data_IF_072495630145
#
_entry.id   IF_072495630145
#
_cell.length_a   1.000
_cell.length_b   1.000
_cell.length_c   1.000
_cell.angle_alpha   90.00
_cell.angle_beta   90.00
_cell.angle_gamma   90.00
#
_symmetry.space_group_name_H-M   'P 1'
#
loop_
_entity.id
_entity.type
_entity.pdbx_description
1 polymer ?
#
# COMPACT_ATOMS: atom_id res chain seq x y z
N UNK A 1 1.70 -11.95 -12.64
CA UNK A 1 0.49 -12.71 -12.00
C UNK A 1 0.17 -13.50 -11.05
N UNK A 2 2.10 -13.41 -10.16
CA UNK A 2 1.68 -14.19 -8.37
C UNK A 2 0.61 -13.26 -7.48
N UNK A 3 1.11 -11.95 -8.15
CA UNK A 3 0.51 -10.86 -6.84
C UNK A 3 -0.98 -11.18 -6.44
N UNK A 4 -1.91 -11.19 -8.23
CA UNK A 4 -3.02 -11.33 -8.12
C UNK A 4 -3.89 -12.36 -7.71
N UNK A 5 -2.80 -13.66 -7.25
CA UNK A 5 -3.47 -14.51 -7.10
C UNK A 5 -3.25 -14.41 -5.36
N UNK A 6 -2.21 -14.15 -4.76
CA UNK A 6 -1.58 -13.88 -3.43
C UNK A 6 -2.69 -13.04 -2.50
N UNK A 7 -3.32 -12.27 -2.67
CA UNK A 7 -4.08 -11.32 -2.45
C UNK A 7 -5.49 -11.52 -2.35
N UNK A 8 -6.13 -12.34 -3.02
CA UNK A 8 -7.33 -13.09 -3.45
C UNK A 8 -7.99 -13.11 -1.75
N UNK A 9 -7.28 -13.81 -0.74
CA UNK A 9 -8.08 -14.27 0.21
C UNK A 9 -9.08 -15.07 0.00
N UNK A 10 -9.34 -16.01 1.11
CA UNK A 10 -10.86 -16.78 1.11
C UNK A 10 -11.92 -16.54 0.60
N UNK A 11 -12.38 -15.38 0.15
CA UNK A 11 -13.08 -14.27 -0.48
C UNK A 11 -14.35 -14.77 -1.60
N UNK A 12 -14.74 -15.95 -1.37
CA UNK A 12 -15.86 -16.12 -2.33
C UNK A 12 -16.10 -16.02 -3.45
N UNK A 13 -15.16 -16.33 -4.40
CA UNK A 13 -15.04 -16.59 -5.65
C UNK A 13 -14.71 -15.60 -6.58
N UNK A 14 -14.52 -14.33 -5.64
CA UNK A 14 -14.55 -12.76 -6.20
C UNK A 14 -13.39 -12.60 -7.19
N UNK A 15 -12.37 -13.18 -6.25
CA UNK A 15 -10.58 -12.95 -6.84
C UNK A 15 -10.51 -13.97 -8.29
N UNK A 16 -10.74 -14.48 -8.57
CA UNK A 16 -11.07 -15.10 -9.90
C UNK A 16 -11.36 -14.24 -10.99
N UNK A 17 -12.62 -14.10 -10.81
CA UNK A 17 -12.97 -12.67 -12.00
C UNK A 17 -12.65 -11.46 -11.88
N UNK A 18 -12.09 -10.74 -10.66
CA UNK A 18 -11.21 -9.93 -11.06
C UNK A 18 -9.88 -9.88 -11.81
N UNK A 19 -9.17 -11.07 -11.59
CA UNK A 19 -8.08 -11.40 -11.94
C UNK A 19 -8.05 -11.76 -13.64
N UNK A 20 -9.52 -12.36 -13.83
CA UNK A 20 -9.87 -12.67 -15.42
C UNK A 20 -9.48 -11.28 -16.10
N UNK A 21 -10.71 -10.47 -16.13
CA UNK A 21 -11.06 -8.96 -15.83
C UNK A 21 -9.90 -8.37 -16.39
N UNK A 22 -8.80 -8.40 -15.29
CA UNK A 22 -7.78 -7.63 -15.57
C UNK A 22 -6.65 -8.41 -16.48
N UNK A 23 -6.62 -9.54 -16.65
CA UNK A 23 -5.84 -10.10 -18.06
C UNK A 23 -6.17 -10.25 -19.07
N UNK A 24 -7.56 -9.72 -19.73
CA UNK A 24 -8.52 -9.68 -20.56
C UNK A 24 -8.23 -8.34 -21.20
N UNK A 25 -8.07 -7.23 -20.07
CA UNK A 25 -7.84 -5.96 -20.94
C UNK A 25 -6.31 -5.79 -21.67
N UNK A 26 -6.72 -5.61 -22.48
CA UNK A 26 -5.54 -5.01 -24.00
C UNK A 26 -4.57 -3.78 -23.20
N UNK A 27 -5.40 -3.22 -22.34
CA UNK A 27 -4.19 -2.05 -21.72
C UNK A 27 -3.23 -2.87 -20.77
N UNK A 28 -3.07 -4.42 -20.06
CA UNK A 28 -2.33 -4.55 -19.62
C UNK A 28 -0.90 -4.73 -19.61
N UNK A 29 -0.25 -4.87 -20.49
CA UNK A 29 1.15 -4.75 -20.99
C UNK A 29 1.52 -3.73 -21.02
N UNK A 30 0.61 -2.45 -21.57
CA UNK A 30 1.31 -0.75 -21.46
C UNK A 30 1.16 -0.45 -20.20
N UNK A 31 -0.27 -0.88 -19.30
CA UNK A 31 -0.14 -0.24 -18.52
C UNK A 31 1.24 -0.95 -17.12
N UNK A 32 1.31 -2.30 -17.04
CA UNK A 32 2.42 -3.12 -16.17
C UNK A 32 3.93 -2.05 -17.02
N UNK A 33 4.09 -1.55 -17.97
CA UNK A 33 5.39 -1.15 -18.57
C UNK A 33 5.53 0.12 -18.11
N UNK A 34 4.44 1.24 -17.88
CA UNK A 34 4.60 2.29 -17.82
C UNK A 34 4.50 2.73 -16.53
N UNK A 35 3.67 1.60 -15.75
CA UNK A 35 3.72 1.87 -14.48
C UNK A 35 5.23 1.52 -13.40
N UNK A 36 5.64 0.25 -14.06
CA UNK A 36 6.88 0.08 -13.41
C UNK A 36 8.15 1.09 -13.90
N UNK A 37 8.29 1.77 -14.92
CA UNK A 37 9.00 2.91 -15.33
C UNK A 37 8.82 3.79 -14.12
N UNK A 38 7.40 4.37 -14.07
CA UNK A 38 7.42 5.32 -12.80
C UNK A 38 7.67 4.76 -11.58
N UNK A 39 7.23 4.05 -11.28
CA UNK A 39 7.83 3.31 -10.00
C UNK A 39 9.19 3.42 -9.86
N UNK A 40 10.27 2.99 -10.43
CA UNK A 40 11.65 3.06 -10.60
C UNK A 40 12.30 4.50 -11.20
N UNK A 41 11.11 5.00 -11.46
CA UNK A 41 12.08 6.70 -11.48
C UNK A 41 11.65 7.48 -9.90
N UNK A 42 10.86 6.95 -9.17
CA UNK A 42 10.65 7.54 -7.62
C UNK A 42 9.39 7.81 -8.21
N UNK A 43 8.34 8.07 -9.27
CA UNK A 43 7.39 9.05 -9.72
C UNK A 43 6.08 7.62 -9.30
N UNK A 44 5.65 7.79 -8.24
CA UNK A 44 4.73 6.63 -7.30
C UNK A 44 3.73 7.71 -7.20
N UNK A 45 3.20 8.74 -7.60
CA UNK A 45 1.96 9.51 -7.35
C UNK A 45 1.53 9.09 -8.93
N UNK A 46 2.51 9.20 -9.99
CA UNK A 46 2.19 8.97 -11.76
C UNK A 46 1.96 7.55 -11.77
N UNK A 47 2.45 6.44 -11.31
CA UNK A 47 2.48 4.84 -11.23
C UNK A 47 0.73 4.88 -10.50
N UNK A 48 0.56 5.63 -9.62
CA UNK A 48 -1.02 5.24 -8.74
C UNK A 48 -1.63 5.96 -10.27
N UNK A 49 -1.89 7.20 -10.68
CA UNK A 49 -2.71 7.58 -11.59
C UNK A 49 -2.94 6.81 -13.33
N UNK A 50 -1.24 6.33 -13.34
CA UNK A 50 -1.54 5.35 -15.13
C UNK A 50 -1.93 3.87 -14.47
N UNK A 51 -1.93 3.13 -13.64
CA UNK A 51 -2.39 2.08 -13.08
C UNK A 51 -3.98 2.11 -13.06
N UNK A 52 -4.82 1.72 -14.43
CA UNK A 52 -5.98 2.16 -14.52
C UNK A 52 -6.62 0.71 -15.07
N UNK A 53 -7.02 -0.27 -14.68
CA UNK A 53 -7.21 -2.39 -15.02
C UNK A 53 -8.43 -2.12 -14.41
N UNK A 54 -9.46 -2.29 -15.38
CA UNK A 54 -10.92 -2.83 -14.51
C UNK A 54 -11.03 -4.16 -13.85
N UNK A 55 -11.43 -3.62 -12.41
CA UNK A 55 -11.41 -4.56 -11.37
C UNK A 55 -9.84 -5.34 -10.28
N UNK A 56 -9.00 -3.93 -11.12
CA UNK A 56 -8.25 -3.89 -10.08
C UNK A 56 -7.98 -3.01 -8.91
N UNK A 57 -8.28 -3.34 -7.67
CA UNK A 57 -8.01 -2.34 -6.29
C UNK A 57 -6.84 -1.89 -5.96
N UNK A 58 -7.11 -0.72 -5.05
CA UNK A 58 -5.72 0.05 -4.64
C UNK A 58 -4.59 -0.68 -4.20
N UNK A 59 -5.10 -2.27 -3.40
CA UNK A 59 -4.35 -2.99 -2.74
C UNK A 59 -3.71 -4.14 -4.10
N UNK A 60 -3.85 -4.43 -5.06
CA UNK A 60 -3.29 -5.09 -5.76
C UNK A 60 -2.53 -4.12 -6.99
N UNK A 61 -2.51 -2.96 -7.04
CA UNK A 61 -2.06 -2.11 -7.89
C UNK A 61 -0.69 -1.41 -6.99
N UNK A 62 -0.81 -1.49 -5.49
CA UNK A 62 0.09 -1.15 -4.75
C UNK A 62 1.27 -2.38 -4.65
N UNK A 63 0.67 -3.47 -4.25
CA UNK A 63 1.41 -4.97 -4.42
C UNK A 63 2.59 -4.55 -5.87
N UNK A 64 1.61 -4.44 -6.47
CA UNK A 64 2.75 -4.34 -7.98
C UNK A 64 4.07 -3.48 -8.07
N UNK A 65 3.38 -2.38 -7.85
CA UNK A 65 4.49 -1.49 -7.47
C UNK A 65 5.53 -1.59 -6.43
N UNK A 66 5.37 -2.17 -5.38
CA UNK A 66 6.52 -2.80 -4.44
C UNK A 66 7.20 -4.35 -5.15
N UNK A 67 6.72 -4.62 -5.83
CA UNK A 67 7.00 -6.17 -6.28
C UNK A 67 7.97 -5.92 -7.39
N UNK A 68 7.78 -3.90 -7.64
CA UNK A 68 8.48 -4.12 -9.23
C UNK A 68 9.17 -3.16 -8.90
N UNK A 69 9.04 -2.78 -7.71
CA UNK A 69 10.50 -1.09 -7.49
C UNK A 69 12.04 -1.63 -6.53
N UNK A 70 12.84 -1.97 -7.85
CA UNK A 70 13.88 -2.66 -7.58
C UNK A 70 14.90 -1.40 -7.70
N UNK A 71 14.81 -0.20 -6.60
CA UNK A 71 15.62 0.90 -6.27
C UNK A 71 16.35 0.33 -5.30
N UNK A 72 17.46 1.69 -4.87
CA UNK A 72 18.20 0.82 -3.79
C UNK A 72 17.10 1.19 -2.50
N UNK A 73 18.09 0.44 -1.32
CA UNK A 73 17.39 0.53 0.04
C UNK A 73 17.37 2.04 0.85
N UNK A 74 17.97 2.86 -0.17
CA UNK A 74 18.16 4.49 0.20
C UNK A 74 17.08 5.02 0.15
N UNK A 75 16.43 4.50 -0.95
CA UNK A 75 15.44 5.20 -1.56
C UNK A 75 14.13 4.69 -0.38
N UNK A 76 13.10 6.00 -0.57
CA UNK A 76 11.56 5.38 -0.13
C UNK A 76 10.81 4.57 -1.31
N UNK A 77 11.31 3.22 -0.77
CA UNK A 77 10.54 1.86 -1.88
C UNK A 77 9.12 2.03 -1.95
N UNK A 78 8.56 1.63 -3.28
CA UNK A 78 6.74 1.49 -3.33
C UNK A 78 6.56 0.58 -1.84
N UNK A 79 5.44 0.75 -1.13
CA UNK A 79 4.73 -0.26 -0.37
C UNK A 79 3.41 -0.54 -0.67
N UNK A 80 2.59 -1.28 0.19
CA UNK A 80 1.63 -1.85 -0.03
C UNK A 80 0.49 -1.20 0.37
N UNK A 81 -0.27 -0.36 0.12
CA UNK A 81 -1.13 0.16 0.66
C UNK A 81 -2.60 -0.60 0.92
N UNK A 82 -2.82 -1.59 1.90
CA UNK A 82 -3.50 -2.24 2.55
C UNK A 82 -4.59 -1.44 3.43
N UNK A 83 -5.94 -1.93 3.01
CA UNK A 83 -6.73 -1.45 3.95
C UNK A 83 -6.90 -1.37 5.78
N UNK A 84 -6.15 -2.89 5.98
CA UNK A 84 -5.67 -3.37 7.29
C UNK A 84 -4.78 -1.89 7.82
N UNK A 85 -3.63 -1.70 6.90
CA UNK A 85 -2.32 -0.35 7.15
C UNK A 85 -3.37 0.45 7.95
N UNK A 86 -3.84 1.09 6.47
CA UNK A 86 -4.94 1.83 6.87
C UNK A 86 -5.72 2.03 8.42
N UNK A 87 -6.66 1.41 8.80
CA UNK A 87 -6.86 1.15 9.43
C UNK A 87 -6.28 1.51 11.35
N UNK A 88 -5.27 0.56 11.20
CA UNK A 88 -4.04 0.75 12.25
C UNK A 88 -3.62 2.69 11.99
N UNK A 89 -3.18 2.90 11.28
CA UNK A 89 -2.55 4.05 11.43
C UNK A 89 -4.04 5.31 11.68
N UNK A 90 -4.79 4.95 11.00
CA UNK A 90 -6.19 5.79 11.08
C UNK A 90 -6.71 5.24 12.96
N UNK A 91 -6.78 4.49 13.61
CA UNK A 91 -6.55 4.18 15.31
C UNK A 91 -5.44 4.86 16.02
N UNK A 92 -4.41 5.01 15.32
CA UNK A 92 -2.96 5.83 16.03
C UNK A 92 -3.42 7.59 15.75
N UNK A 93 -3.85 7.56 14.90
CA UNK A 93 -4.66 9.07 14.84
C UNK A 93 -4.23 9.67 13.57
N UNK A 94 -3.33 8.92 12.50
CA UNK A 94 -2.74 9.54 11.28
C UNK A 94 -4.00 9.13 10.46
N UNK A 95 -4.28 9.99 9.06
CA UNK A 95 -5.16 10.38 7.93
C UNK A 95 -4.21 10.75 7.31
N UNK A 96 -4.36 9.63 5.97
CA UNK A 96 -3.64 10.06 4.70
C UNK A 96 -3.91 11.06 3.80
N UNK A 97 -5.62 11.43 3.91
CA UNK A 97 -5.85 12.56 3.07
C UNK A 97 -5.36 14.13 4.06
N UNK A 98 -5.40 14.11 5.03
CA UNK A 98 -5.21 15.06 6.28
C UNK A 98 -3.59 14.81 5.78
N UNK A 99 -3.24 14.61 6.11
CA UNK A 99 -0.84 13.95 5.50
C UNK A 99 -0.87 14.82 4.10
N UNK A 100 -2.02 14.34 2.94
CA UNK A 100 -1.45 14.78 2.37
C UNK A 100 -2.55 16.18 1.40
N UNK A 101 -2.97 17.09 2.44
CA UNK A 101 -3.71 18.07 2.12
C UNK A 101 -5.26 17.55 0.97
N UNK A 102 -4.95 16.55 0.79
CA UNK A 102 -6.06 16.50 -0.49
C UNK A 102 -6.68 14.93 -0.50
N UNK A 103 -7.81 14.87 -1.19
CA UNK A 103 -8.46 13.14 -0.96
C UNK A 103 -8.05 12.62 -2.16
N UNK A 104 -7.10 13.42 -3.14
CA UNK A 104 -6.48 12.45 -4.13
C UNK A 104 -5.80 11.08 -4.02
N UNK A 105 -6.21 10.08 -4.54
CA UNK A 105 -5.43 9.20 -3.78
C UNK A 105 -3.74 8.79 -4.78
N UNK A 106 -3.32 9.61 -5.98
CA UNK A 106 -1.97 9.18 -6.16
C UNK A 106 -1.23 10.19 -5.43
N UNK A 107 -1.56 11.30 -4.76
CA UNK A 107 -1.21 12.31 -3.63
C UNK A 107 -0.81 11.51 -2.34
N UNK A 108 -2.32 10.86 -1.90
CA UNK A 108 -2.07 9.94 -0.65
C UNK A 108 -1.41 8.93 -0.56
N UNK A 109 -0.78 7.93 -1.76
CA UNK A 109 0.07 7.03 -1.53
C UNK A 109 1.23 7.51 -1.70
N UNK A 110 1.74 8.57 -2.31
CA UNK A 110 2.88 9.18 -2.57
C UNK A 110 3.27 9.41 -1.52
N UNK A 111 2.27 10.29 -0.59
CA UNK A 111 2.43 10.74 1.25
C UNK A 111 2.67 9.53 2.01
N UNK A 112 2.04 8.59 1.93
CA UNK A 112 1.98 7.08 2.92
C UNK A 112 3.24 6.78 2.81
N UNK A 113 3.36 6.60 2.10
CA UNK A 113 5.32 5.48 1.43
C UNK A 113 6.18 6.67 2.26
N UNK A 114 6.32 8.33 1.74
CA UNK A 114 6.95 9.07 2.40
C UNK A 114 6.91 9.03 3.84
N UNK A 115 5.70 9.05 4.56
CA UNK A 115 5.48 8.91 5.93
C UNK A 115 5.97 7.86 6.26
N UNK A 116 5.95 6.99 6.02
CA UNK A 116 6.04 5.26 5.94
C UNK A 116 7.84 4.97 6.52
N UNK A 117 8.46 5.17 5.48
CA UNK A 117 9.95 5.44 5.58
C UNK A 117 10.36 6.47 6.67
N UNK A 118 9.66 7.73 6.74
CA UNK A 118 10.19 8.66 7.81
C UNK A 118 9.96 8.22 9.02
N UNK A 119 9.03 7.50 9.33
CA UNK A 119 8.64 6.85 10.65
C UNK A 119 9.17 5.86 11.30
N UNK A 120 10.09 4.28 9.88
CA UNK A 120 10.74 3.90 10.03
C UNK A 120 12.28 4.09 10.12
N UNK A 121 12.54 5.32 9.21
CA UNK A 121 13.68 5.86 10.33
C UNK A 121 13.87 6.35 11.32
N UNK A 122 12.80 6.68 11.91
CA UNK A 122 12.91 7.53 13.35
C UNK A 122 13.41 5.94 14.62
N UNK A 123 12.07 5.14 13.95
CA UNK A 123 12.47 3.95 15.05
C UNK A 123 13.73 2.93 14.53
N UNK A 124 14.38 3.15 13.83
CA UNK A 124 15.31 2.59 13.42
C UNK A 124 15.11 1.11 12.85
N UNK A 125 14.28 0.57 12.61
CA UNK A 125 13.65 -0.49 11.31
C UNK A 125 13.17 -0.20 9.90
N UNK A 126 12.83 -1.11 9.12
CA UNK A 126 12.60 -0.79 8.28
C UNK A 126 11.10 -0.34 7.72
N UNK A 127 10.98 0.32 6.61
CA UNK A 127 9.54 0.46 6.13
C UNK A 127 8.88 -0.71 6.01
N UNK A 128 8.73 -1.67 5.38
CA UNK A 128 8.44 -2.96 4.72
C UNK A 128 7.84 -3.39 6.59
N UNK A 129 9.10 -3.74 7.23
CA UNK A 129 8.69 -4.32 8.65
C UNK A 129 7.94 -3.69 9.16
N UNK A 130 7.70 -2.06 9.46
CA UNK A 130 6.80 -1.31 9.89
C UNK A 130 5.19 -1.74 9.28
N UNK A 131 4.99 -1.67 8.03
CA UNK A 131 4.04 -2.21 7.37
C UNK A 131 3.63 -3.45 7.93
N UNK A 132 4.42 -4.57 7.47
CA UNK A 132 4.26 -5.96 8.35
C UNK A 132 2.98 -5.81 9.47
N UNK A 133 3.79 -4.76 10.60
CA UNK A 133 3.32 -4.71 11.93
C UNK A 133 2.37 -4.29 11.72
N UNK A 134 1.80 -3.44 10.93
CA UNK A 134 0.48 -2.95 11.05
C UNK A 134 -0.71 -3.44 10.49
N UNK A 135 -0.15 -3.83 9.19
CA UNK A 135 -1.11 -4.53 8.99
C UNK A 135 -1.59 -6.23 9.59
N UNK A 136 -0.60 -6.89 10.26
CA UNK A 136 -1.48 -7.69 11.50
C UNK A 136 -1.85 -7.09 12.36
N UNK A 137 -1.60 -5.70 13.01
CA UNK A 137 -2.30 -5.20 14.18
C UNK A 137 -4.02 -4.97 13.78
N UNK A 138 -4.12 -4.26 12.67
CA UNK A 138 -5.70 -4.26 12.01
C UNK A 138 -6.27 -3.35 12.69
N UNK A 139 -5.92 -1.96 13.25
CA UNK A 139 -6.89 -1.02 13.86
C UNK A 139 -6.79 -1.56 15.34
N UNK A 140 -5.88 -2.56 15.94
CA UNK A 140 -5.64 -3.17 17.26
C UNK A 140 -4.37 -2.75 17.79
N UNK A 141 -4.87 -1.20 18.10
CA UNK A 141 -3.38 -0.60 19.12
C UNK A 141 -3.85 -0.32 19.95
N UNK A 142 -4.20 -0.92 20.56
CA UNK A 142 -4.59 -0.89 22.21
C UNK A 142 -3.41 0.06 22.92
N UNK A 143 -3.49 1.27 23.33
CA UNK A 143 -2.58 1.60 24.42
C UNK A 143 -1.82 0.67 25.42
N UNK A 144 -1.09 0.96 26.43
CA UNK A 144 -0.83 0.37 27.11
C UNK A 144 -1.94 1.24 28.24
N UNK A 145 -3.01 -0.27 29.04
CA UNK A 145 -4.45 0.07 29.94
C UNK A 145 -3.43 0.83 31.14
N UNK A 146 -3.56 2.17 31.38
CA UNK A 146 -3.11 3.13 32.14
C UNK A 146 -3.42 2.17 33.12
N UNK A 147 -2.61 1.86 34.45
CA UNK A 147 -3.24 0.41 35.84
C UNK A 147 -4.69 0.89 36.17
N UNK A 148 -5.57 0.02 36.19
CA UNK A 148 -6.50 -0.14 37.27
C UNK A 148 -5.49 -0.89 38.61
N UNK A 149 -4.42 0.48 39.13
CA UNK A 149 -4.46 -0.05 40.30
C UNK A 149 -5.36 0.88 41.10
N UNK A 150 -6.37 0.13 41.49
CA UNK A 150 -7.38 0.50 42.49
C UNK A 150 -7.87 -0.93 43.61
N UNK A 151 -6.49 0.25 44.81
CA UNK A 151 -7.10 -0.25 46.29
C UNK A 151 -7.05 -1.95 46.40
#
# INVERSE_FOLDING_TARGET
>A
MAVMIWGSGTTNGRGPRYTEAALSDARLPAVLRTTRQAVRSGDLSGAYRQFILNGVRRSFSTKWFAAVDDRDVGCARALILDSRVLHSLNALGWSSWQAAGTRRWPTRYATYVSSMHGWASSLGVTADWLEWLLFHLNGRVDGPREGQDST
#
